data_IF_688081536773
#
_entry.id   IF_688081536773
#
_cell.length_a   1.000
_cell.length_b   1.000
_cell.length_c   1.000
_cell.angle_alpha   90.00
_cell.angle_beta   90.00
_cell.angle_gamma   90.00
#
_symmetry.space_group_name_H-M   'P 1'
#
loop_
_entity.id
_entity.type
_entity.pdbx_description
1 polymer ?
#
# COMPACT_ATOMS: atom_id res chain seq x y z
N UNK A 1 37.40 -30.18 -8.57
CA UNK A 1 37.71 -30.33 -7.24
C UNK A 1 38.03 -28.76 -6.39
N UNK A 2 37.03 -28.66 -5.28
CA UNK A 2 37.09 -27.72 -4.04
C UNK A 2 36.18 -26.45 -4.88
N UNK A 3 35.34 -25.45 -3.94
CA UNK A 3 34.56 -26.07 -2.27
C UNK A 3 33.43 -25.28 -2.55
N UNK A 4 32.29 -25.19 -1.95
CA UNK A 4 30.94 -24.67 -1.97
C UNK A 4 31.29 -24.18 -0.55
N UNK A 5 31.49 -22.73 -0.11
CA UNK A 5 31.35 -22.01 1.00
C UNK A 5 29.80 -21.51 1.00
N UNK A 6 29.47 -22.40 2.67
CA UNK A 6 27.73 -22.02 2.85
C UNK A 6 28.12 -20.59 3.46
N UNK A 7 26.92 -19.59 2.78
CA UNK A 7 26.57 -18.55 3.67
C UNK A 7 25.47 -18.62 4.27
N UNK A 8 25.71 -18.20 5.85
CA UNK A 8 24.71 -18.70 6.80
C UNK A 8 23.64 -18.30 6.98
N UNK A 9 22.37 -18.84 6.99
CA UNK A 9 21.42 -18.27 7.33
C UNK A 9 21.36 -16.88 8.69
N UNK A 10 20.58 -15.70 8.57
CA UNK A 10 20.37 -15.22 9.56
C UNK A 10 19.90 -15.62 11.23
N UNK A 11 20.00 -15.92 12.30
CA UNK A 11 19.87 -15.81 13.55
C UNK A 11 19.15 -15.05 13.79
N UNK A 12 17.89 -15.81 13.84
CA UNK A 12 16.28 -14.92 14.70
C UNK A 12 17.15 -14.94 15.91
N UNK A 13 16.94 -13.72 16.99
CA UNK A 13 17.17 -13.14 18.17
C UNK A 13 16.02 -13.64 18.73
N UNK A 14 16.58 -14.57 20.14
CA UNK A 14 15.74 -15.04 20.98
C UNK A 14 14.72 -14.04 21.92
N UNK A 15 13.98 -13.64 21.79
CA UNK A 15 13.44 -12.42 22.90
C UNK A 15 13.64 -12.77 24.18
N UNK A 16 14.09 -12.35 25.03
CA UNK A 16 14.40 -13.08 26.51
C UNK A 16 13.19 -12.88 27.07
N UNK A 17 12.34 -13.77 27.34
CA UNK A 17 10.99 -14.20 28.21
C UNK A 17 11.52 -13.44 29.75
N UNK A 18 11.36 -12.99 30.32
CA UNK A 18 11.78 -12.48 31.95
C UNK A 18 10.73 -13.14 32.41
N UNK A 19 10.22 -14.53 33.33
CA UNK A 19 9.45 -14.84 33.41
C UNK A 19 9.48 -14.74 35.19
N UNK A 20 8.37 -13.43 35.74
CA UNK A 20 8.52 -12.46 37.31
C UNK A 20 7.86 -14.06 38.35
N UNK A 21 8.77 -15.03 38.58
CA UNK A 21 8.67 -15.74 39.81
C UNK A 21 8.08 -14.71 40.77
N UNK A 22 6.92 -14.93 41.17
CA UNK A 22 6.39 -14.10 42.32
C UNK A 22 6.49 -15.30 43.63
N UNK A 23 7.40 -14.98 44.65
CA UNK A 23 7.74 -16.14 45.37
C UNK A 23 6.22 -16.37 46.34
N UNK A 24 5.99 -17.67 46.63
CA UNK A 24 5.05 -18.10 47.18
C UNK A 24 4.73 -17.56 48.75
N UNK A 25 5.56 -16.84 49.20
CA UNK A 25 5.38 -15.94 50.73
C UNK A 25 4.53 -15.34 50.85
N UNK A 26 4.41 -14.33 49.71
CA UNK A 26 3.41 -12.81 49.92
C UNK A 26 2.03 -13.01 49.89
N UNK A 27 1.16 -14.27 49.92
CA UNK A 27 0.19 -14.18 49.15
C UNK A 27 -1.02 -14.12 51.42
N UNK A 28 0.05 -14.45 51.53
CA UNK A 28 -0.35 -14.61 53.31
C UNK A 28 -0.63 -13.71 54.41
N UNK A 29 -0.31 -12.68 53.48
CA UNK A 29 -0.18 -11.30 54.70
C UNK A 29 -1.55 -10.18 54.38
N UNK A 30 -2.65 -10.77 53.73
CA UNK A 30 -3.55 -9.85 53.62
C UNK A 30 -5.36 -10.76 54.14
N UNK A 31 -5.19 -12.17 55.21
CA UNK A 31 -6.50 -12.28 55.51
C UNK A 31 -6.36 -12.42 56.92
N UNK A 32 -6.94 -11.36 57.53
CA UNK A 32 -7.20 -11.21 58.69
C UNK A 32 -8.29 -12.40 59.29
N UNK A 33 -8.42 -12.92 60.36
CA UNK A 33 -9.34 -13.91 60.90
C UNK A 33 -10.42 -13.53 60.63
N UNK A 34 -11.00 -14.52 60.03
CA UNK A 34 -12.51 -14.76 59.66
C UNK A 34 -12.90 -15.11 58.67
N UNK A 35 -12.32 -15.15 57.56
CA UNK A 35 -12.89 -15.28 55.97
C UNK A 35 -12.16 -16.64 55.50
N UNK A 36 -13.51 -17.23 55.27
CA UNK A 36 -12.65 -18.79 54.34
C UNK A 36 -12.40 -19.18 53.29
N UNK A 37 -11.02 -19.80 53.41
CA UNK A 37 -9.45 -19.60 51.88
C UNK A 37 -10.55 -20.85 51.20
N UNK A 38 -11.00 -19.76 50.16
CA UNK A 38 -10.94 -20.80 48.81
C UNK A 38 -9.81 -21.11 48.17
N UNK A 39 -9.34 -22.53 48.39
CA UNK A 39 -8.52 -23.08 47.41
C UNK A 39 -8.62 -23.19 45.88
N UNK A 40 -8.05 -22.74 45.49
CA UNK A 40 -8.35 -23.35 43.78
C UNK A 40 -7.01 -24.14 43.49
N UNK A 41 -7.46 -25.46 42.51
CA UNK A 41 -6.60 -26.59 42.80
C UNK A 41 -5.35 -25.98 42.07
N UNK A 42 -4.08 -26.56 42.54
CA UNK A 42 -2.94 -26.09 41.05
C UNK A 42 -3.35 -26.61 39.92
N UNK A 43 -4.08 -27.50 39.58
CA UNK A 43 -4.56 -27.55 37.85
C UNK A 43 -5.57 -26.30 37.25
N UNK A 44 -6.12 -25.74 38.19
CA UNK A 44 -6.96 -25.12 37.43
C UNK A 44 -5.97 -23.40 37.92
N UNK A 45 -4.42 -23.07 38.43
CA UNK A 45 -4.07 -22.03 38.27
C UNK A 45 -3.09 -22.62 36.88
N UNK A 46 -2.76 -23.94 36.32
CA UNK A 46 -2.05 -24.04 35.02
C UNK A 46 -2.96 -23.79 33.93
N UNK A 47 -3.92 -24.12 33.80
CA UNK A 47 -5.21 -23.76 33.20
C UNK A 47 -5.43 -22.58 32.75
N UNK A 48 -5.42 -21.78 33.89
CA UNK A 48 -4.95 -20.23 33.74
C UNK A 48 -4.05 -19.54 33.05
N UNK A 49 -3.24 -20.46 33.31
CA UNK A 49 -1.44 -20.14 32.78
C UNK A 49 -1.44 -20.03 31.75
N UNK A 50 -2.06 -21.29 31.27
CA UNK A 50 -2.28 -21.84 30.00
C UNK A 50 -2.62 -21.10 28.82
N UNK A 51 -3.85 -20.62 29.34
CA UNK A 51 -5.21 -19.93 28.63
C UNK A 51 -4.12 -18.23 28.23
N UNK A 52 -3.58 -17.65 28.73
CA UNK A 52 -2.92 -16.76 29.07
C UNK A 52 -1.82 -16.70 27.83
N UNK A 53 -1.30 -18.10 28.05
CA UNK A 53 0.07 -18.09 27.09
C UNK A 53 -0.14 -18.00 25.46
N UNK A 54 -1.60 -18.12 24.65
CA UNK A 54 -2.19 -18.05 23.77
C UNK A 54 -2.81 -16.72 22.89
N UNK A 55 -2.33 -15.64 23.35
CA UNK A 55 -2.44 -14.34 22.84
C UNK A 55 -1.13 -14.26 22.18
N UNK A 56 -0.92 -14.98 21.46
CA UNK A 56 0.32 -14.43 20.22
C UNK A 56 0.22 -13.09 19.58
N UNK A 57 0.53 -12.00 20.77
CA UNK A 57 0.66 -10.83 20.18
C UNK A 57 0.62 -10.80 18.61
N UNK A 58 0.02 -10.49 17.45
CA UNK A 58 0.04 -10.44 16.11
C UNK A 58 1.15 -8.79 15.90
N UNK A 59 2.13 -8.97 15.60
CA UNK A 59 2.64 -7.45 15.35
C UNK A 59 2.22 -7.08 14.92
N UNK A 60 1.47 -5.78 15.61
CA UNK A 60 0.89 -4.27 15.40
C UNK A 60 0.39 -4.09 13.61
N UNK A 61 1.84 -4.17 13.19
CA UNK A 61 1.98 -3.68 11.90
C UNK A 61 2.25 -5.18 11.04
N UNK A 62 1.93 -5.93 11.11
CA UNK A 62 1.69 -7.22 9.96
C UNK A 62 1.24 -6.93 8.93
N UNK A 63 1.48 -7.20 7.27
CA UNK A 63 0.78 -7.07 6.68
C UNK A 63 -0.28 -7.64 5.84
N UNK A 64 -1.73 -7.89 5.95
CA UNK A 64 -2.43 -8.32 5.54
C UNK A 64 -2.06 -9.63 4.62
N UNK A 65 -2.35 -10.83 4.93
CA UNK A 65 -2.17 -12.37 4.22
C UNK A 65 -2.20 -12.02 2.60
N UNK A 66 -3.45 -10.97 2.52
CA UNK A 66 -3.53 -10.55 0.56
C UNK A 66 -3.00 -9.72 -0.06
N UNK A 67 -1.96 -9.32 0.61
CA UNK A 67 -0.69 -8.22 0.53
C UNK A 67 0.13 -8.66 -0.06
N UNK A 68 0.45 -10.05 0.18
CA UNK A 68 1.75 -10.86 0.16
C UNK A 68 1.34 -11.90 -1.14
N UNK A 69 0.01 -12.00 -1.25
CA UNK A 69 -0.72 -13.22 -2.05
C UNK A 69 0.01 -13.44 -3.54
N UNK A 70 0.06 -14.07 -4.06
CA UNK A 70 0.25 -14.39 -6.22
C UNK A 70 -1.14 -14.14 -6.43
N UNK A 71 -0.57 -12.88 -7.44
CA UNK A 71 -2.21 -13.09 -8.21
C UNK A 71 -1.26 -12.65 -9.83
N UNK A 72 -1.77 -13.78 -11.11
CA UNK A 72 -1.29 -13.39 -12.32
C UNK A 72 -1.56 -11.83 -12.76
N UNK A 73 -0.14 -11.94 -13.56
CA UNK A 73 -0.48 -10.44 -14.58
C UNK A 73 -1.35 -10.80 -15.72
N UNK A 74 -2.13 -9.31 -15.77
CA UNK A 74 -3.18 -9.39 -16.75
C UNK A 74 -3.01 -8.18 -17.38
N UNK A 75 -3.70 -7.95 -18.73
CA UNK A 75 -3.91 -6.60 -19.55
C UNK A 75 -5.24 -6.07 -18.88
N UNK A 76 -4.96 -4.70 -18.60
CA UNK A 76 -5.93 -3.80 -18.26
C UNK A 76 -6.75 -3.42 -19.50
N UNK A 77 -5.82 -2.67 -20.52
CA UNK A 77 -6.54 -2.40 -21.56
C UNK A 77 -5.40 -1.59 -22.44
N UNK A 78 -5.21 -1.72 -23.81
CA UNK A 78 -4.31 -1.62 -24.63
C UNK A 78 -2.60 -2.12 -24.29
N UNK A 79 -1.68 -0.52 -23.67
CA UNK A 79 -0.41 -1.04 -23.17
C UNK A 79 -0.89 -1.36 -21.64
N UNK A 80 -1.46 -0.85 -20.58
CA UNK A 80 -1.82 -1.23 -19.91
C UNK A 80 -1.71 -2.11 -19.06
N UNK A 81 -0.93 -2.83 -18.11
CA UNK A 81 -0.99 -4.05 -17.67
C UNK A 81 -0.83 -4.00 -15.69
N UNK A 82 -1.78 -4.88 -15.22
CA UNK A 82 -1.53 -5.47 -13.62
C UNK A 82 -0.64 -6.10 -13.92
N UNK A 83 0.64 -5.76 -12.75
CA UNK A 83 1.50 -6.78 -12.58
C UNK A 83 1.76 -7.34 -10.70
N UNK A 84 0.77 -6.67 -10.18
CA UNK A 84 1.21 -6.74 -8.84
C UNK A 84 0.84 -7.90 -7.84
N UNK A 85 0.27 -8.15 -6.59
CA UNK A 85 -0.06 -9.13 -5.90
C UNK A 85 -1.76 -9.23 -5.98
N UNK A 86 -2.55 -10.19 -5.13
CA UNK A 86 -3.45 -10.17 -5.42
C UNK A 86 -4.70 -8.77 -4.77
N UNK A 87 -4.10 -8.00 -4.05
CA UNK A 87 -4.51 -6.61 -3.33
C UNK A 87 -3.37 -5.39 -4.09
N UNK A 88 -2.39 -5.30 -3.44
CA UNK A 88 -1.56 -4.42 -4.06
C UNK A 88 -1.61 -4.25 -5.89
N UNK A 89 -1.60 -3.14 -6.26
CA UNK A 89 -1.52 -3.09 -7.12
C UNK A 89 -0.48 -2.33 -7.85
N UNK A 90 0.17 -3.29 -8.85
CA UNK A 90 1.56 -2.51 -9.38
C UNK A 90 0.69 -2.20 -11.12
N UNK A 91 1.86 -1.48 -11.44
CA UNK A 91 1.11 -1.16 -13.03
C UNK A 91 2.13 -1.26 -14.18
N UNK A 92 2.54 -1.60 -15.07
CA UNK A 92 3.00 -1.83 -15.83
C UNK A 92 2.45 -0.92 -17.51
N UNK A 93 3.10 -0.01 -18.03
CA UNK A 93 2.39 0.41 -19.11
C UNK A 93 3.83 0.81 -20.06
N UNK A 94 3.73 -0.04 -21.38
CA UNK A 94 4.57 -0.42 -22.25
C UNK A 94 4.98 0.28 -23.29
N UNK A 95 6.07 0.81 -23.80
CA UNK A 95 6.05 0.82 -25.07
C UNK A 95 7.37 0.40 -25.56
N UNK A 96 7.67 1.14 -27.25
CA UNK A 96 9.21 0.46 -27.52
C UNK A 96 10.40 1.15 -27.11
N UNK A 97 10.55 1.97 -26.70
CA UNK A 97 11.39 2.71 -25.84
C UNK A 97 11.73 2.41 -24.61
N UNK A 98 10.49 1.38 -23.72
CA UNK A 98 10.60 1.00 -22.29
C UNK A 98 9.53 1.34 -21.92
N UNK A 99 9.54 0.85 -20.32
CA UNK A 99 8.48 0.84 -20.16
C UNK A 99 8.21 1.89 -18.66
N UNK A 100 7.36 2.28 -18.19
CA UNK A 100 6.99 2.86 -16.96
C UNK A 100 6.33 1.97 -15.61
N UNK A 101 6.35 1.52 -14.56
CA UNK A 101 5.98 0.93 -13.54
C UNK A 101 5.75 2.01 -12.37
N UNK A 102 4.47 1.62 -12.14
CA UNK A 102 3.94 2.34 -11.42
C UNK A 102 3.57 1.52 -9.86
N UNK A 103 3.72 1.85 -8.84
CA UNK A 103 4.08 1.51 -7.42
C UNK A 103 4.83 0.17 -7.95
N UNK A 104 5.12 -0.60 -6.20
CA UNK A 104 5.86 -1.74 -6.08
C UNK A 104 5.42 -2.57 -4.98
N UNK A 105 4.27 -2.39 -4.69
CA UNK A 105 4.02 -3.13 -3.34
C UNK A 105 5.23 -3.41 -2.11
N UNK A 106 5.34 -4.48 -1.76
CA UNK A 106 5.83 -4.88 -0.24
C UNK A 106 7.46 -4.91 -0.19
N UNK A 107 7.97 -5.11 0.59
CA UNK A 107 9.40 -5.56 0.10
C UNK A 107 9.83 -6.54 -0.90
N UNK A 108 9.20 -7.97 -0.27
CA UNK A 108 9.24 -9.19 -1.39
C UNK A 108 8.74 -9.10 -2.35
N UNK A 109 8.06 -8.23 -3.03
CA UNK A 109 7.32 -8.15 -4.35
C UNK A 109 7.89 -7.94 -5.56
N UNK A 110 9.49 -8.14 -5.21
CA UNK A 110 10.34 -7.37 -7.23
C UNK A 110 10.16 -9.25 -7.41
N UNK A 111 10.03 -10.34 -7.08
CA UNK A 111 10.00 -11.47 -7.82
C UNK A 111 9.05 -11.96 -8.08
N UNK A 112 7.62 -11.84 -7.73
CA UNK A 112 6.14 -11.99 -8.06
C UNK A 112 6.24 -10.80 -9.33
N UNK A 113 6.23 -9.38 -9.39
CA UNK A 113 6.46 -8.61 -10.24
C UNK A 113 6.79 -8.87 -11.33
N UNK A 114 8.51 -9.46 -11.47
CA UNK A 114 9.60 -9.70 -12.56
C UNK A 114 8.36 -11.22 -13.65
N UNK A 115 7.77 -11.88 -12.52
CA UNK A 115 7.43 -13.38 -12.81
C UNK A 115 5.90 -12.82 -13.67
N UNK A 116 5.43 -12.14 -13.36
CA UNK A 116 3.94 -10.97 -13.50
C UNK A 116 4.49 -10.70 -15.17
N UNK A 117 5.42 -9.76 -15.28
CA UNK A 117 5.98 -9.11 -16.21
C UNK A 117 6.26 -10.37 -17.42
N UNK A 118 7.37 -11.20 -16.78
CA UNK A 118 7.85 -12.14 -17.88
C UNK A 118 6.72 -13.09 -18.23
N UNK A 119 5.99 -13.20 -17.87
CA UNK A 119 4.93 -13.86 -18.12
C UNK A 119 3.94 -13.38 -19.32
N UNK A 120 3.78 -12.14 -19.19
CA UNK A 120 3.00 -11.26 -19.95
C UNK A 120 4.06 -11.01 -21.75
N UNK A 121 5.18 -11.49 -21.40
CA UNK A 121 6.15 -11.17 -22.47
C UNK A 121 7.20 -10.23 -22.96
N UNK A 122 7.16 -9.69 -21.05
CA UNK A 122 8.10 -7.93 -21.56
C UNK A 122 9.29 -8.47 -19.98
N UNK A 123 10.13 -8.03 -20.18
CA UNK A 123 11.40 -7.65 -19.30
C UNK A 123 11.07 -6.24 -18.07
N UNK A 124 11.54 -7.12 -17.28
CA UNK A 124 11.22 -5.94 -16.10
C UNK A 124 12.73 -5.19 -16.39
N UNK A 125 13.79 -5.39 -16.79
CA UNK A 125 14.84 -4.64 -17.01
C UNK A 125 14.37 -3.76 -18.14
N UNK A 126 13.53 -3.60 -18.73
CA UNK A 126 13.27 -2.33 -20.35
C UNK A 126 12.39 -1.42 -19.07
N UNK A 127 12.02 -1.19 -17.91
CA UNK A 127 11.40 -0.62 -17.30
C UNK A 127 11.86 0.55 -17.28
N UNK A 128 12.24 2.05 -17.50
CA UNK A 128 12.70 3.15 -17.48
C UNK A 128 12.59 4.36 -16.64
N UNK A 129 11.04 4.42 -16.26
CA UNK A 129 10.46 5.33 -15.59
C UNK A 129 9.83 4.22 -14.24
N UNK A 130 10.21 4.56 -13.03
CA UNK A 130 9.55 4.18 -11.69
C UNK A 130 8.40 5.45 -11.37
N UNK A 131 7.14 5.04 -11.05
CA UNK A 131 6.74 6.12 -10.48
C UNK A 131 5.90 5.40 -9.36
N UNK A 132 5.40 6.41 -7.96
CA UNK A 132 4.19 5.91 -7.12
C UNK A 132 3.25 6.52 -7.17
N UNK A 133 2.19 6.40 -6.83
CA UNK A 133 0.93 6.89 -6.43
C UNK A 133 1.05 7.10 -4.96
N UNK A 134 2.06 6.92 -3.72
CA UNK A 134 1.67 7.06 -2.63
C UNK A 134 3.18 6.71 -2.11
N UNK A 135 3.82 7.42 -1.18
CA UNK A 135 4.96 6.83 -0.50
C UNK A 135 4.45 6.07 0.86
N UNK A 136 3.74 4.85 0.86
CA UNK A 136 4.08 4.53 1.98
C UNK A 136 4.38 3.08 2.18
N UNK A 137 5.00 2.21 2.45
CA UNK A 137 5.69 0.67 2.51
C UNK A 137 5.13 -0.28 1.53
N UNK A 138 3.84 -0.72 1.72
CA UNK A 138 3.01 -1.38 0.86
C UNK A 138 2.76 -1.06 -0.23
N UNK A 139 3.40 0.25 -1.16
CA UNK A 139 3.24 0.53 -2.39
C UNK A 139 4.66 1.25 -2.90
N UNK A 140 5.38 1.13 -1.79
CA UNK A 140 7.14 1.51 -2.40
C UNK A 140 8.43 0.82 -2.01
N UNK A 141 8.22 -0.30 -1.09
CA UNK A 141 9.29 -1.03 -0.11
C UNK A 141 10.04 -1.69 -1.50
N UNK A 142 9.67 -2.01 -2.43
CA UNK A 142 10.24 -2.38 -3.66
C UNK A 142 10.96 -1.59 -4.34
N UNK A 143 11.17 -0.35 -4.39
CA UNK A 143 11.61 0.77 -5.50
C UNK A 143 13.21 0.59 -5.50
N UNK A 144 13.77 0.55 -4.48
CA UNK A 144 15.52 0.41 -3.95
C UNK A 144 15.69 -0.71 -4.78
N UNK A 145 15.35 -1.65 -5.09
CA UNK A 145 15.29 -3.15 -5.57
C UNK A 145 15.25 -3.04 -7.19
N UNK A 146 13.99 -3.06 -7.60
CA UNK A 146 13.62 -2.90 -9.09
C UNK A 146 14.18 -1.41 -9.41
N UNK A 147 14.39 -0.46 -9.04
CA UNK A 147 15.78 0.59 -9.39
C UNK A 147 17.41 0.25 -10.08
N UNK A 148 17.39 -0.41 -8.59
CA UNK A 148 18.94 -1.18 -8.76
C UNK A 148 19.13 -2.31 -10.02
N UNK A 149 18.28 -2.66 -10.26
CA UNK A 149 17.67 -3.60 -11.45
C UNK A 149 17.39 -3.37 -12.94
N UNK A 150 16.93 -2.03 -12.85
CA UNK A 150 16.17 -1.79 -14.00
C UNK A 150 17.31 -0.10 -14.35
N UNK A 151 17.94 0.44 -13.29
CA UNK A 151 18.86 1.71 -13.78
C UNK A 151 17.72 2.67 -14.33
N UNK A 152 16.28 2.57 -13.58
CA UNK A 152 15.04 3.44 -14.03
C UNK A 152 15.38 4.65 -13.38
N UNK A 153 14.36 5.59 -14.04
CA UNK A 153 14.33 7.30 -12.92
C UNK A 153 13.39 6.70 -12.18
N UNK A 154 13.75 7.29 -11.29
CA UNK A 154 12.10 7.45 -9.95
C UNK A 154 12.06 8.52 -9.78
N UNK A 155 10.12 9.01 -10.51
CA UNK A 155 9.85 10.21 -10.44
C UNK A 155 8.93 10.17 -9.03
N UNK A 156 8.92 11.23 -8.99
CA UNK A 156 7.40 11.72 -7.20
C UNK A 156 7.12 12.82 -7.18
N UNK A 157 5.84 13.25 -6.94
CA UNK A 157 5.72 14.31 -6.46
C UNK A 157 6.38 14.97 -5.33
N UNK A 158 6.28 16.29 -4.97
CA UNK A 158 7.04 17.11 -4.03
C UNK A 158 6.98 16.61 -2.84
N UNK A 159 5.37 15.87 -2.18
CA UNK A 159 4.98 15.89 -0.88
C UNK A 159 5.44 14.38 -0.35
N UNK A 160 5.80 13.39 -1.40
CA UNK A 160 5.79 12.27 -1.47
C UNK A 160 7.74 11.88 -1.22
N UNK A 161 8.77 12.79 -2.04
CA UNK A 161 9.92 13.08 -2.24
C UNK A 161 10.94 12.09 -1.01
N UNK A 162 10.72 13.48 -0.24
CA UNK A 162 11.17 12.91 1.00
C UNK A 162 11.41 11.77 2.10
N UNK A 163 10.05 11.44 1.94
CA UNK A 163 9.41 10.19 2.71
C UNK A 163 10.31 8.81 1.81
N UNK A 164 10.20 8.98 0.07
CA UNK A 164 11.02 7.91 -0.39
C UNK A 164 12.11 7.68 -0.19
N UNK A 165 12.90 9.32 0.20
CA UNK A 165 14.22 9.17 0.63
C UNK A 165 15.05 9.44 1.44
N UNK A 166 13.87 8.71 2.89
CA UNK A 166 14.51 8.49 3.89
C UNK A 166 13.47 7.25 4.27
N UNK A 167 13.12 6.42 3.14
CA UNK A 167 12.36 5.41 3.56
C UNK A 167 11.45 5.19 4.51
N UNK A 168 10.77 6.28 4.75
CA UNK A 168 9.42 6.50 5.77
C UNK A 168 9.62 6.61 7.19
N UNK A 169 10.87 6.73 7.09
CA UNK A 169 10.88 7.71 8.51
C UNK A 169 10.18 9.08 9.03
N UNK A 170 10.63 10.12 7.47
CA UNK A 170 9.77 11.51 7.37
C UNK A 170 8.22 11.06 7.67
N UNK A 171 7.71 10.07 7.29
CA UNK A 171 5.88 10.11 6.98
C UNK A 171 4.97 10.56 8.32
N UNK A 172 4.47 11.31 8.22
CA UNK A 172 3.50 12.02 8.84
C UNK A 172 2.85 11.06 9.37
N UNK A 173 2.15 10.27 9.24
CA UNK A 173 1.22 9.35 9.91
C UNK A 173 1.85 7.96 10.69
N UNK A 174 3.06 7.62 10.06
CA UNK A 174 3.39 6.30 10.72
C UNK A 174 4.73 7.03 11.77
N UNK A 175 5.09 7.90 11.37
CA UNK A 175 6.15 8.25 12.26
C UNK A 175 7.74 7.38 12.42
N UNK A 176 8.01 7.00 11.31
CA UNK A 176 8.75 5.54 10.91
C UNK A 176 8.44 4.92 11.56
N UNK A 177 7.32 4.16 11.98
CA UNK A 177 7.12 3.00 12.55
C UNK A 177 6.70 1.44 11.29
N UNK A 178 6.86 2.39 10.45
CA UNK A 178 6.90 1.49 9.54
C UNK A 178 7.96 2.21 7.79
N UNK A 179 8.71 1.68 7.61
CA UNK A 179 9.96 1.53 6.94
C UNK A 179 9.80 0.57 5.52
N UNK A 180 11.12 1.38 4.94
CA UNK A 180 11.74 0.55 4.00
C UNK A 180 12.64 1.14 3.21
N UNK A 181 13.42 0.36 2.30
CA UNK A 181 14.53 0.76 1.74
C UNK A 181 14.27 2.30 1.33
N UNK A 182 15.42 2.84 1.42
CA UNK A 182 15.65 4.22 1.06
C UNK A 182 15.59 4.02 -0.50
N UNK A 183 14.87 5.18 -1.66
CA UNK A 183 15.21 5.48 -2.90
C UNK A 183 15.43 6.83 -2.95
N UNK A 184 16.49 6.98 -3.92
CA UNK A 184 16.64 8.31 -4.26
C UNK A 184 15.40 8.90 -5.79
N UNK A 185 15.46 10.25 -5.20
CA UNK A 185 14.43 10.72 -6.14
C UNK A 185 14.75 10.82 -7.50
N UNK A 186 14.98 10.83 -8.77
CA UNK A 186 15.75 11.63 -9.81
C UNK A 186 14.90 12.58 -10.12
N UNK A 187 14.09 13.20 -10.43
CA UNK A 187 12.92 14.50 -10.66
C UNK A 187 11.98 14.31 -9.94
N UNK A 188 11.63 15.50 -9.29
CA UNK A 188 10.19 15.71 -8.60
C UNK A 188 8.83 15.97 -10.03
N UNK A 189 7.88 15.51 -9.87
CA UNK A 189 7.20 16.04 -10.54
C UNK A 189 5.82 16.65 -10.15
N UNK A 190 4.74 17.41 -11.41
CA UNK A 190 3.85 18.37 -10.76
C UNK A 190 2.54 18.16 -10.94
N UNK A 191 1.37 18.53 -10.30
CA UNK A 191 0.01 18.16 -11.13
C UNK A 191 0.05 19.21 -12.67
N UNK A 192 -0.60 18.33 -13.08
CA UNK A 192 -0.88 18.78 -14.79
C UNK A 192 0.11 18.11 -15.90
N UNK A 193 1.30 18.01 -15.13
CA UNK A 193 2.63 17.65 -15.99
C UNK A 193 2.04 16.06 -16.71
N UNK A 194 2.76 16.22 -17.89
CA UNK A 194 2.81 15.12 -18.81
C UNK A 194 4.18 14.33 -19.09
N UNK A 195 4.58 13.15 -18.48
CA UNK A 195 5.15 12.33 -18.67
C UNK A 195 5.17 11.43 -19.91
N UNK A 196 6.42 12.11 -21.12
CA UNK A 196 6.56 10.63 -22.31
C UNK A 196 7.53 9.84 -21.94
N UNK A 197 7.56 8.61 -22.54
CA UNK A 197 8.05 7.25 -22.81
C UNK A 197 7.86 6.72 -24.29
N UNK A 198 8.73 7.08 -25.08
CA UNK A 198 8.20 6.77 -26.67
C UNK A 198 6.35 7.38 -26.53
N UNK A 199 5.79 6.34 -26.90
CA UNK A 199 4.59 6.86 -27.35
C UNK A 199 3.38 7.11 -26.46
N UNK A 200 3.83 6.25 -25.02
CA UNK A 200 3.19 6.68 -23.77
C UNK A 200 3.24 8.66 -23.41
N UNK A 201 1.93 8.98 -23.19
CA UNK A 201 1.90 10.32 -23.02
C UNK A 201 1.15 10.19 -21.45
N UNK A 202 1.42 10.07 -19.72
CA UNK A 202 1.05 10.23 -18.93
C UNK A 202 1.01 11.50 -18.04
N UNK A 203 -0.32 11.68 -17.99
CA UNK A 203 -0.51 12.85 -17.35
C UNK A 203 -1.15 12.88 -15.49
N UNK A 204 0.09 13.40 -15.35
CA UNK A 204 -0.15 13.46 -13.61
C UNK A 204 -1.07 14.38 -12.60
N UNK A 205 -1.76 13.91 -11.73
CA UNK A 205 -2.53 14.44 -11.22
C UNK A 205 -2.52 14.46 -9.30
N UNK A 206 -1.81 15.76 -8.72
CA UNK A 206 -1.89 15.25 -7.52
C UNK A 206 -3.14 15.69 -6.82
N UNK A 207 -3.66 14.53 -6.06
CA UNK A 207 -4.69 13.97 -5.23
C UNK A 207 -4.13 14.06 -3.80
N UNK A 208 -3.29 14.75 -3.06
CA UNK A 208 -3.52 14.54 -1.94
C UNK A 208 -4.02 14.28 -0.95
N UNK A 209 -3.85 14.37 0.49
CA UNK A 209 -4.96 13.61 1.64
C UNK A 209 -4.03 12.20 2.27
N UNK A 210 -4.55 11.43 0.98
CA UNK A 210 -3.80 10.03 2.07
C UNK A 210 -1.94 10.27 2.57
N UNK A 211 -1.61 10.55 1.75
CA UNK A 211 0.26 10.86 1.68
C UNK A 211 -0.24 12.33 1.35
N UNK A 212 0.87 13.20 1.47
CA UNK A 212 0.47 14.64 1.13
C UNK A 212 1.15 14.93 -0.39
N UNK A 213 2.06 13.89 -0.76
CA UNK A 213 2.08 13.68 -2.48
C UNK A 213 1.61 12.99 -3.33
N UNK A 214 0.53 12.12 -2.46
CA UNK A 214 -0.42 11.29 -3.21
C UNK A 214 -0.76 11.91 -4.50
N UNK A 215 -0.71 10.58 -5.45
CA UNK A 215 -1.16 11.05 -7.40
C UNK A 215 -1.65 9.88 -8.04
N UNK A 216 -2.43 10.54 -9.36
CA UNK A 216 -3.16 9.73 -10.19
C UNK A 216 -2.72 10.27 -10.79
N UNK A 217 -2.58 9.46 -12.34
CA UNK A 217 -2.16 9.12 -13.74
C UNK A 217 -3.71 8.72 -13.90
N UNK A 218 -3.15 9.77 -15.68
CA UNK A 218 -4.08 9.62 -16.77
C UNK A 218 -3.64 9.51 -17.77
N UNK A 219 -3.91 9.03 -19.27
CA UNK A 219 -3.68 8.72 -20.11
C UNK A 219 -4.69 8.13 -21.04
N UNK A 220 -4.53 8.77 -22.44
CA UNK A 220 -5.94 7.91 -23.70
C UNK A 220 -5.44 6.76 -24.00
N UNK A 221 -6.09 5.66 -24.25
CA UNK A 221 -5.65 4.50 -24.98
C UNK A 221 -6.54 4.43 -26.27
N UNK A 222 -6.19 4.24 -27.31
CA UNK A 222 -6.52 3.31 -28.40
C UNK A 222 -6.79 1.97 -28.74
N UNK A 223 -7.66 1.29 -29.20
CA UNK A 223 -7.77 -0.22 -29.36
C UNK A 223 -9.18 -0.23 -29.89
N UNK A 224 -9.39 -1.26 -30.62
CA UNK A 224 -10.61 -1.03 -31.45
C UNK A 224 -11.12 -0.48 -32.39
N UNK A 225 -10.45 0.45 -32.46
CA UNK A 225 -10.77 1.50 -32.95
C UNK A 225 -11.78 2.53 -32.27
N UNK A 226 -11.63 3.22 -30.81
CA UNK A 226 -12.07 3.44 -30.41
C UNK A 226 -10.82 3.63 -28.80
N UNK A 227 -11.09 5.32 -28.86
CA UNK A 227 -10.29 5.85 -27.33
C UNK A 227 -11.02 5.72 -25.99
N UNK A 228 -10.40 5.02 -25.23
CA UNK A 228 -10.61 5.15 -23.62
C UNK A 228 -9.44 5.89 -22.86
N UNK A 229 -10.52 6.67 -21.87
CA UNK A 229 -9.59 7.71 -21.50
C UNK A 229 -9.38 7.03 -19.88
N UNK A 230 -7.95 6.56 -19.27
CA UNK A 230 -8.02 5.50 -18.87
C UNK A 230 -7.42 6.32 -17.30
N UNK A 231 -7.88 6.23 -16.40
CA UNK A 231 -7.39 6.19 -15.20
C UNK A 231 -6.28 5.70 -13.82
N UNK A 232 -5.54 6.25 -13.54
CA UNK A 232 -4.72 4.82 -12.44
C UNK A 232 -4.91 5.39 -11.00
N UNK A 233 -5.83 5.35 -10.05
CA UNK A 233 -6.11 6.15 -9.19
C UNK A 233 -5.78 6.45 -8.13
N UNK A 234 -5.35 6.91 -6.95
CA UNK A 234 -4.75 6.81 -5.51
C UNK A 234 -6.24 7.75 -4.91
N UNK A 235 -7.07 6.52 -4.45
CA UNK A 235 -8.46 6.67 -4.04
C UNK A 235 -7.96 7.47 -2.41
N UNK A 236 -8.47 8.20 -2.06
CA UNK A 236 -8.52 9.04 -1.11
C UNK A 236 -8.77 8.38 0.60
N UNK A 237 -8.45 7.25 0.25
CA UNK A 237 -8.36 6.76 1.96
C UNK A 237 -8.26 7.22 3.09
N UNK A 238 -8.57 6.95 4.08
CA UNK A 238 -8.64 8.03 5.69
C UNK A 238 -7.77 6.97 6.53
N UNK A 239 -6.79 6.77 6.81
CA UNK A 239 -6.01 5.38 7.53
C UNK A 239 -6.94 5.51 9.21
N UNK A 240 -6.88 4.67 9.81
CA UNK A 240 -7.50 4.55 11.04
C UNK A 240 -6.36 5.84 11.94
N UNK A 241 -6.39 6.54 12.43
CA UNK A 241 -6.08 8.08 13.56
C UNK A 241 -5.52 8.65 12.86
N UNK A 242 -5.70 9.08 11.23
CA UNK A 242 -5.10 10.34 10.89
C UNK A 242 -5.71 11.51 11.46
N UNK A 243 -5.04 12.37 11.66
CA UNK A 243 -5.86 13.70 12.13
C UNK A 243 -6.11 14.57 10.82
N UNK A 244 -7.18 15.25 10.60
CA UNK A 244 -7.15 16.00 9.42
C UNK A 244 -7.50 17.71 9.77
N UNK A 245 -8.03 18.08 10.93
CA UNK A 245 -8.22 19.31 11.09
C UNK A 245 -7.57 19.49 12.28
N UNK A 246 -8.04 18.46 13.67
CA UNK A 246 -7.67 18.93 14.73
C UNK A 246 -6.28 18.14 15.25
N UNK A 247 -5.54 19.09 15.40
CA UNK A 247 -4.01 19.04 15.07
C UNK A 247 -3.02 17.72 14.15
N UNK A 248 -3.50 18.69 12.75
CA UNK A 248 -3.27 17.61 11.73
C UNK A 248 -2.77 16.93 11.49
N UNK A 249 -2.36 15.55 10.68
CA UNK A 249 -0.43 14.92 10.64
C UNK A 249 0.00 15.54 9.69
N UNK A 250 -0.59 16.52 8.86
CA UNK A 250 0.32 17.41 8.44
C UNK A 250 -0.60 18.72 7.81
N UNK A 251 -0.32 19.81 7.89
CA UNK A 251 -0.68 21.02 7.27
C UNK A 251 -1.79 20.76 6.28
N UNK A 252 -3.21 21.01 6.78
CA UNK A 252 -3.52 20.94 5.61
C UNK A 252 -4.13 19.62 4.82
N UNK A 253 -4.02 18.86 5.50
CA UNK A 253 -4.59 17.20 5.53
C UNK A 253 -6.16 17.22 4.89
N UNK A 254 -7.01 17.76 6.05
CA UNK A 254 -8.66 17.58 5.87
C UNK A 254 -8.68 18.42 4.28
N UNK A 255 -8.22 19.76 4.25
CA UNK A 255 -8.79 20.43 2.74
C UNK A 255 -8.38 19.62 1.69
N UNK A 256 -7.10 19.14 1.72
CA UNK A 256 -6.79 18.17 0.49
C UNK A 256 -7.35 17.06 0.10
N UNK A 257 -8.10 16.53 1.23
CA UNK A 257 -8.87 15.34 1.22
C UNK A 257 -10.18 15.77 0.57
N UNK A 258 -10.96 16.63 0.93
CA UNK A 258 -12.17 17.40 0.11
C UNK A 258 -11.44 18.33 -1.14
N UNK A 259 -10.43 18.69 -2.03
CA UNK A 259 -9.85 19.00 -3.17
C UNK A 259 -9.58 17.61 -3.82
N UNK A 260 -9.00 16.48 -3.76
CA UNK A 260 -8.88 15.66 -3.81
C UNK A 260 -10.18 15.29 -4.54
N UNK A 261 -11.05 14.63 -3.87
CA UNK A 261 -12.76 14.01 -3.82
C UNK A 261 -13.14 15.27 -4.88
N UNK A 262 -13.33 16.74 -5.09
CA UNK A 262 -13.59 17.31 -5.84
C UNK A 262 -13.30 17.24 -7.22
N UNK A 263 -11.97 17.50 -7.47
CA UNK A 263 -10.87 17.00 -8.41
C UNK A 263 -10.97 15.65 -9.27
N UNK A 264 -11.18 14.85 -8.09
CA UNK A 264 -11.49 13.07 -8.73
C UNK A 264 -13.11 13.23 -9.56
N UNK A 265 -13.76 13.65 -8.70
CA UNK A 265 -15.35 13.93 -9.07
C UNK A 265 -15.40 14.41 -10.49
N UNK A 266 -14.36 15.34 -10.61
CA UNK A 266 -14.79 16.26 -12.18
C UNK A 266 -13.45 15.21 -13.38
N UNK A 267 -13.17 14.27 -13.22
CA UNK A 267 -12.71 13.39 -13.74
C UNK A 267 -13.51 12.71 -14.85
N UNK A 268 -13.44 12.67 -16.54
CA UNK A 268 -14.02 11.63 -17.02
C UNK A 268 -13.35 10.57 -17.32
N UNK A 269 -13.53 9.58 -17.20
CA UNK A 269 -12.82 8.24 -17.04
C UNK A 269 -13.98 7.29 -18.03
N UNK A 270 -12.83 6.69 -18.16
CA UNK A 270 -13.76 4.94 -19.17
C UNK A 270 -13.99 3.77 -18.43
N UNK A 271 -12.06 3.98 -18.33
CA UNK A 271 -11.48 2.53 -17.76
C UNK A 271 -10.65 3.17 -16.39
N UNK A 272 -10.90 2.50 -15.02
CA UNK A 272 -10.35 2.41 -13.99
C UNK A 272 -9.96 2.19 -13.44
N UNK A 273 -8.64 1.91 -12.64
CA UNK A 273 -7.97 0.75 -11.79
C UNK A 273 -7.39 2.14 -10.54
N UNK A 274 -7.19 1.27 -9.18
CA UNK A 274 -6.62 1.58 -8.08
C UNK A 274 -5.43 1.37 -7.39
N UNK A 275 -5.16 1.86 -6.51
CA UNK A 275 -3.69 1.14 -5.34
C UNK A 275 -4.08 0.07 -5.14
N UNK A 276 -5.33 -0.30 -4.64
CA UNK A 276 -5.33 -1.73 -4.50
C UNK A 276 -6.56 -2.04 -5.28
N UNK A 277 -6.37 -3.78 -5.31
CA UNK A 277 -7.48 -4.55 -6.20
C UNK A 277 -9.09 -4.20 -5.64
N UNK A 278 -8.72 -4.56 -4.14
CA UNK A 278 -10.55 -4.28 -3.35
C UNK A 278 -11.05 -3.22 -3.64
N UNK A 279 -10.20 -2.02 -3.81
CA UNK A 279 -10.56 -0.87 -4.14
C UNK A 279 -11.09 0.16 -5.90
N UNK A 280 -11.11 -1.66 -6.71
CA UNK A 280 -11.92 -0.85 -7.94
C UNK A 280 -12.11 -2.55 -8.10
N UNK A 281 -12.74 -3.33 -7.44
CA UNK A 281 -13.26 -4.58 -7.53
C UNK A 281 -12.72 -5.63 -8.74
N UNK A 282 -11.13 -5.48 -8.72
CA UNK A 282 -10.38 -6.51 -9.48
C UNK A 282 -11.08 -7.88 -9.76
N UNK A 283 -11.17 -8.55 -8.73
CA UNK A 283 -11.92 -9.80 -8.55
C UNK A 283 -13.34 -10.12 -8.54
N UNK A 284 -14.22 -8.99 -9.00
CA UNK A 284 -15.33 -9.07 -9.37
C UNK A 284 -15.36 -8.71 -10.99
N UNK A 285 -14.38 -8.04 -11.42
CA UNK A 285 -13.79 -7.96 -12.64
C UNK A 285 -13.29 -8.48 -13.78
N UNK A 286 -11.89 -9.27 -12.72
CA UNK A 286 -11.46 -10.05 -14.04
C UNK A 286 -11.20 -11.51 -13.04
N UNK A 287 -10.78 -12.96 -13.61
CA UNK A 287 -10.71 -14.15 -12.89
C UNK A 287 -9.34 -14.52 -13.62
N UNK A 288 -8.34 -15.17 -13.02
CA UNK A 288 -6.93 -16.06 -13.60
C UNK A 288 -8.28 -16.84 -14.49
N UNK A 289 -7.25 -16.67 -15.94
CA UNK A 289 -7.50 -17.58 -16.66
C UNK A 289 -8.88 -16.86 -18.20
N UNK A 290 -8.98 -15.96 -17.11
CA UNK A 290 -10.20 -15.13 -18.20
C UNK A 290 -9.70 -14.33 -19.35
N UNK A 291 -10.20 -14.76 -20.65
CA UNK A 291 -9.51 -14.00 -22.11
C UNK A 291 -10.05 -12.54 -21.74
N UNK A 292 -8.93 -11.70 -22.60
CA UNK A 292 -8.69 -10.80 -22.51
C UNK A 292 -9.72 -9.57 -23.29
N UNK A 293 -10.34 -8.79 -22.66
CA UNK A 293 -11.37 -8.23 -23.37
C UNK A 293 -11.76 -6.48 -23.42
N UNK A 294 -11.72 -5.71 -23.92
CA UNK A 294 -11.08 -3.82 -23.76
C UNK A 294 -12.62 -3.75 -22.79
N UNK A 295 -13.54 -4.16 -22.52
CA UNK A 295 -14.51 -4.24 -21.69
C UNK A 295 -14.77 -4.15 -20.29
N UNK A 296 -13.67 -5.06 -20.12
CA UNK A 296 -13.70 -5.98 -18.51
C UNK A 296 -13.25 -4.60 -17.73
N UNK A 297 -12.81 -3.64 -17.47
CA UNK A 297 -12.26 -2.62 -16.77
C UNK A 297 -13.11 -1.49 -17.29
N UNK A 298 -14.33 -1.39 -18.30
CA UNK A 298 -15.36 -0.21 -18.54
C UNK A 298 -16.17 0.21 -17.36
N UNK A 299 -16.07 0.88 -16.67
CA UNK A 299 -16.77 1.12 -15.48
C UNK A 299 -16.71 2.61 -14.62
N UNK A 300 -17.16 3.83 -15.55
CA UNK A 300 -17.27 4.74 -15.30
C UNK A 300 -18.29 5.07 -13.84
N UNK A 301 -19.35 4.45 -14.16
CA UNK A 301 -20.03 4.58 -12.92
C UNK A 301 -19.70 4.07 -11.96
N UNK A 302 -18.91 2.95 -11.68
CA UNK A 302 -18.20 2.32 -10.05
C UNK A 302 -17.03 3.82 -10.21
N UNK A 303 -16.72 3.87 -10.60
CA UNK A 303 -15.44 5.45 -10.58
C UNK A 303 -15.98 6.25 -9.67
N UNK A 304 -17.63 6.80 -10.15
CA UNK A 304 -18.22 8.20 -9.31
C UNK A 304 -18.98 7.18 -7.91
N UNK A 305 -19.21 6.21 -8.05
CA UNK A 305 -19.76 5.63 -6.80
C UNK A 305 -18.35 4.98 -5.69
N UNK A 306 -17.23 5.17 -5.97
CA UNK A 306 -16.36 4.92 -5.27
C UNK A 306 -15.93 5.86 -4.87
N UNK A 307 -15.91 7.08 -5.46
CA UNK A 307 -15.84 8.82 -5.08
C UNK A 307 -16.70 9.02 -3.99
N UNK A 308 -17.84 8.89 -4.13
CA UNK A 308 -18.91 9.05 -3.22
C UNK A 308 -19.19 8.65 -2.03
N UNK A 309 -18.66 6.96 -1.63
CA UNK A 309 -18.61 6.61 -0.64
C UNK A 309 -17.55 6.86 -0.14
N UNK A 310 -15.97 7.73 -0.74
CA UNK A 310 -15.16 7.68 0.16
C UNK A 310 -15.27 9.13 0.79
N UNK A 311 -16.13 10.33 0.36
CA UNK A 311 -16.47 11.44 0.52
C UNK A 311 -17.33 11.40 1.58
N UNK A 312 -18.28 10.49 1.51
CA UNK A 312 -19.09 10.26 2.68
C UNK A 312 -18.50 9.97 4.06
N UNK A 313 -17.63 8.77 3.17
CA UNK A 313 -17.06 8.67 4.87
C UNK A 313 -15.88 9.58 5.50
N UNK A 314 -15.46 10.15 4.31
CA UNK A 314 -14.74 11.76 5.11
C UNK A 314 -15.37 12.51 5.56
N UNK A 315 -17.09 12.72 5.07
CA UNK A 315 -17.80 14.14 6.12
C UNK A 315 -17.87 13.44 7.65
N UNK A 316 -17.97 12.07 7.49
CA UNK A 316 -18.51 11.34 8.59
C UNK A 316 -17.29 11.57 9.89
N UNK A 317 -16.11 11.13 8.84
CA UNK A 317 -14.92 11.29 9.47
C UNK A 317 -14.31 12.73 10.48
N UNK A 318 -14.74 13.74 9.47
CA UNK A 318 -14.58 15.06 10.10
C UNK A 318 -15.78 15.34 11.11
N UNK A 319 -17.06 15.09 11.30
CA UNK A 319 -17.78 15.33 11.74
C UNK A 319 -17.56 15.00 13.21
N UNK A 320 -17.01 13.48 13.70
CA UNK A 320 -16.52 12.88 14.80
C UNK A 320 -15.27 13.70 15.26
N UNK A 321 -14.28 13.84 14.22
CA UNK A 321 -12.87 14.72 14.56
C UNK A 321 -13.66 15.92 15.90
N UNK A 322 -14.29 17.07 15.16
CA UNK A 322 -14.80 17.94 15.28
C UNK A 322 -15.25 17.92 16.95
N UNK A 323 -16.40 17.13 17.15
CA UNK A 323 -17.32 16.22 18.10
C UNK A 323 -16.46 15.90 19.53
N UNK A 324 -15.07 15.81 19.10
CA UNK A 324 -14.31 14.79 20.24
C UNK A 324 -13.16 16.12 21.00
N UNK A 325 -13.59 17.06 20.38
CA UNK A 325 -12.46 18.29 20.25
C UNK A 325 -13.25 19.75 21.31
N UNK A 326 -14.51 19.50 20.91
CA UNK A 326 -15.18 20.17 21.95
C UNK A 326 -15.48 19.59 23.50
#
# INVERSE_FOLDING_TARGET
MLAFANAGRPRMGLATVAVLIVPFHLVNAMTGPGKSTVWISPAKWLLFALGLMLVIAQPANAAPDVWGKPFPGHRVIGNLYAVGTYDLAVFLITSDEGHMLINTGLEDSTALIRENVSSLGFRLEDVRVLLTMQAHWDHAAAFAEIKALTSARMLATRGDARVLEDGGLSDPHFGGKVSFKPVTVDRIIADGEVISLGDIRLRVHEHPGHTEGSSSYTMVVSEGGRDYRVAIVNMGTINAGKKLFVDPTYPGAGQDFADTYRKQRAMQVDVWVAAHGSQYGLHDKFKPGQAYAPSTFVDPAGFLAAISRLEKHYKEYVAKERSHSE
#
